data_IF_466469111405
#
_entry.id   IF_466469111405
#
_cell.length_a   1.000
_cell.length_b   1.000
_cell.length_c   1.000
_cell.angle_alpha   90.00
_cell.angle_beta   90.00
_cell.angle_gamma   90.00
#
_symmetry.space_group_name_H-M   'P 1'
#
loop_
_entity.id
_entity.type
_entity.pdbx_description
1 polymer ?
#
# COMPACT_ATOMS: atom_id res chain seq x y z
N UNK A 1 10.90 28.78 -45.16
CA UNK A 1 11.02 27.52 -44.58
C UNK A 1 10.13 25.94 -44.65
N UNK A 2 10.01 25.23 -45.32
CA UNK A 2 9.17 24.02 -44.75
C UNK A 2 9.33 23.33 -43.93
N UNK A 3 8.65 22.44 -43.24
CA UNK A 3 8.61 21.49 -42.34
C UNK A 3 9.94 20.53 -42.34
N UNK A 4 10.01 20.27 -43.45
CA UNK A 4 11.33 19.47 -43.53
C UNK A 4 12.72 20.00 -43.06
N UNK A 5 12.56 21.70 -43.64
CA UNK A 5 14.15 22.26 -43.46
C UNK A 5 14.11 22.80 -41.74
N UNK A 6 13.01 22.62 -40.85
CA UNK A 6 13.06 23.35 -39.57
C UNK A 6 13.20 21.83 -38.92
N UNK A 7 13.14 20.51 -39.37
CA UNK A 7 13.20 19.47 -38.69
C UNK A 7 14.81 18.88 -38.85
N UNK A 8 15.39 19.68 -39.95
CA UNK A 8 16.76 19.01 -40.40
C UNK A 8 17.97 20.22 -39.71
N UNK A 9 17.19 21.95 -39.56
CA UNK A 9 17.45 22.54 -37.93
C UNK A 9 17.56 22.15 -37.06
N UNK A 10 16.46 21.33 -36.62
CA UNK A 10 16.28 21.13 -35.36
C UNK A 10 16.83 20.34 -35.16
N UNK A 11 17.65 18.66 -35.87
CA UNK A 11 18.10 17.83 -35.61
C UNK A 11 19.59 18.16 -35.56
N UNK A 12 20.45 19.11 -35.97
CA UNK A 12 21.94 19.45 -36.28
C UNK A 12 22.10 20.25 -35.30
N UNK A 13 21.03 21.29 -34.31
CA UNK A 13 21.12 21.81 -33.18
C UNK A 13 21.13 20.53 -31.95
N UNK A 14 20.55 19.73 -31.85
CA UNK A 14 20.57 18.92 -30.69
C UNK A 14 21.96 18.13 -30.77
N UNK A 15 22.35 17.68 -32.14
CA UNK A 15 23.22 16.95 -32.55
C UNK A 15 24.54 18.00 -31.73
N UNK A 16 24.81 19.27 -32.46
CA UNK A 16 25.59 19.98 -31.69
C UNK A 16 25.37 20.54 -30.07
N UNK A 17 24.53 20.38 -29.28
CA UNK A 17 24.38 20.32 -28.22
C UNK A 17 24.95 19.45 -27.42
N UNK A 18 24.66 18.06 -27.72
CA UNK A 18 24.88 17.10 -27.28
C UNK A 18 26.48 16.57 -27.57
N UNK A 19 26.80 17.18 -28.18
CA UNK A 19 28.37 16.95 -28.77
C UNK A 19 29.04 17.85 -28.14
N UNK A 20 28.55 19.25 -27.74
CA UNK A 20 29.32 19.97 -26.76
C UNK A 20 29.34 19.68 -25.49
N UNK A 21 28.00 19.30 -25.14
CA UNK A 21 27.90 18.57 -23.83
C UNK A 21 29.04 18.02 -23.37
N UNK A 22 28.86 16.82 -24.28
CA UNK A 22 29.72 14.93 -24.26
C UNK A 22 31.14 15.72 -24.41
N UNK A 23 31.76 16.21 -25.06
CA UNK A 23 33.20 17.61 -25.04
C UNK A 23 33.53 17.87 -23.50
N UNK A 24 32.44 19.02 -22.99
CA UNK A 24 32.47 19.50 -21.95
C UNK A 24 32.94 18.54 -20.79
N UNK A 25 32.13 18.17 -20.68
CA UNK A 25 31.93 16.59 -19.86
C UNK A 25 33.19 15.91 -19.67
N UNK A 26 33.61 15.74 -21.25
CA UNK A 26 35.29 14.93 -20.85
C UNK A 26 36.42 15.46 -20.67
N UNK A 27 36.31 17.23 -20.78
CA UNK A 27 37.15 17.90 -20.08
C UNK A 27 37.45 18.27 -18.72
N UNK A 28 36.11 18.08 -18.02
CA UNK A 28 35.83 18.76 -16.85
C UNK A 28 35.65 18.06 -15.67
N UNK A 29 35.30 16.86 -16.30
CA UNK A 29 35.00 15.22 -15.21
C UNK A 29 35.99 14.57 -15.16
N UNK A 30 36.51 14.73 -14.06
CA UNK A 30 37.67 14.08 -13.08
C UNK A 30 37.78 12.36 -13.66
N UNK A 31 38.38 11.61 -13.94
CA UNK A 31 38.25 9.90 -14.77
C UNK A 31 37.85 9.41 -13.03
N UNK A 32 38.35 9.73 -12.10
CA UNK A 32 38.23 9.16 -10.48
C UNK A 32 36.55 9.28 -10.86
N UNK A 33 36.19 10.15 -11.32
CA UNK A 33 34.26 10.38 -11.53
C UNK A 33 33.58 9.10 -11.83
N UNK A 34 34.37 9.08 -13.27
CA UNK A 34 33.72 8.04 -14.04
C UNK A 34 34.42 6.63 -13.53
N UNK A 35 35.72 6.40 -13.05
CA UNK A 35 36.14 5.12 -12.27
C UNK A 35 35.42 4.80 -11.27
N UNK A 36 34.50 5.34 -10.37
CA UNK A 36 33.28 5.43 -9.83
C UNK A 36 32.29 5.16 -10.34
N UNK A 37 32.09 6.06 -11.15
CA UNK A 37 30.48 5.16 -11.80
C UNK A 37 30.57 4.19 -12.59
N UNK A 38 31.61 4.19 -13.13
CA UNK A 38 31.75 2.54 -13.61
C UNK A 38 31.80 1.17 -12.99
N UNK A 39 32.78 1.81 -11.84
CA UNK A 39 32.47 0.75 -10.70
C UNK A 39 31.34 0.20 -10.06
N UNK A 40 30.47 1.76 -9.60
CA UNK A 40 28.96 1.26 -9.38
C UNK A 40 28.25 0.41 -10.64
N UNK A 41 28.44 0.52 -11.90
CA UNK A 41 27.96 0.03 -12.76
C UNK A 41 28.45 -1.36 -12.94
N UNK A 42 29.80 -1.77 -12.65
CA UNK A 42 30.48 -2.71 -12.46
C UNK A 42 29.82 -3.63 -11.48
N UNK A 43 29.45 -3.07 -9.98
CA UNK A 43 28.59 -3.80 -9.02
C UNK A 43 27.21 -4.04 -9.37
N UNK A 44 26.78 -3.47 -10.30
CA UNK A 44 25.78 -3.86 -11.19
C UNK A 44 25.57 -4.72 -12.75
N UNK A 45 26.32 -6.25 -12.20
CA UNK A 45 26.03 -6.72 -13.60
C UNK A 45 27.19 -7.67 -14.24
N UNK A 46 27.49 -9.09 -14.19
CA UNK A 46 27.72 -9.51 -15.35
C UNK A 46 29.18 -10.30 -15.07
N UNK A 47 28.67 -11.35 -14.07
CA UNK A 47 29.67 -12.65 -13.76
C UNK A 47 29.03 -14.09 -14.09
N UNK A 48 29.49 -14.53 -15.10
CA UNK A 48 29.11 -16.08 -15.00
C UNK A 48 28.11 -16.89 -15.46
N UNK A 49 27.62 -16.96 -17.00
CA UNK A 49 27.03 -18.08 -17.67
C UNK A 49 27.78 -18.92 -17.57
N UNK A 50 27.46 -20.04 -16.64
CA UNK A 50 27.85 -21.55 -16.50
C UNK A 50 27.48 -22.24 -15.18
N UNK A 51 26.07 -22.35 -15.69
CA UNK A 51 25.22 -23.01 -15.40
C UNK A 51 25.01 -23.25 -13.45
N UNK A 52 24.34 -22.78 -12.94
CA UNK A 52 22.71 -23.62 -12.26
C UNK A 52 21.80 -23.02 -12.33
N UNK A 53 20.52 -23.84 -12.50
CA UNK A 53 18.97 -23.50 -12.35
C UNK A 53 18.86 -23.19 -10.97
N UNK A 54 19.15 -22.20 -10.43
CA UNK A 54 18.42 -21.93 -9.23
C UNK A 54 17.48 -20.12 -9.10
N UNK A 55 16.71 -19.70 -9.74
CA UNK A 55 15.44 -19.24 -10.45
C UNK A 55 15.95 -18.05 -8.26
N UNK A 56 16.46 -17.54 -7.98
CA UNK A 56 16.41 -16.65 -6.84
C UNK A 56 16.71 -15.48 -7.44
N UNK A 57 15.26 -15.10 -8.41
CA UNK A 57 14.58 -13.87 -8.34
C UNK A 57 14.90 -13.15 -7.15
N UNK A 58 15.90 -11.61 -7.00
CA UNK A 58 15.70 -11.50 -6.18
C UNK A 58 14.58 -10.02 -5.86
N UNK A 59 13.49 -10.90 -5.20
CA UNK A 59 12.40 -9.86 -5.20
C UNK A 59 12.58 -8.56 -4.65
N UNK A 60 13.05 -7.51 -5.70
CA UNK A 60 12.63 -6.01 -5.18
C UNK A 60 11.33 -6.42 -4.45
N UNK A 61 11.08 -6.03 -3.31
CA UNK A 61 9.98 -5.62 -2.72
C UNK A 61 8.88 -4.80 -3.00
N UNK A 62 8.12 -5.39 -3.74
CA UNK A 62 7.21 -4.31 -4.44
C UNK A 62 6.24 -3.88 -3.24
N UNK A 63 6.02 -2.20 -2.97
CA UNK A 63 5.32 -1.86 -2.17
C UNK A 63 4.34 -2.22 -2.38
N UNK A 64 2.77 -2.95 -1.93
CA UNK A 64 1.66 -2.79 -2.19
C UNK A 64 0.94 -2.07 -2.41
N UNK A 65 -0.38 -1.99 -3.34
CA UNK A 65 -1.05 -0.99 -3.34
C UNK A 65 -0.72 0.29 -4.07
N UNK A 66 0.52 0.91 -4.81
CA UNK A 66 0.43 1.49 -5.68
C UNK A 66 0.39 1.22 -7.46
N UNK A 67 0.48 0.05 -7.99
CA UNK A 67 0.65 -0.11 -8.96
C UNK A 67 -1.04 -0.62 -9.15
N UNK A 68 -1.47 -0.21 -10.55
CA UNK A 68 -2.80 -0.38 -11.43
C UNK A 68 -2.97 -1.96 -11.62
N UNK A 69 -1.61 -2.34 -11.88
CA UNK A 69 -1.55 -3.85 -12.35
C UNK A 69 -0.26 -4.79 -11.29
N UNK A 70 -0.24 -6.10 -11.52
CA UNK A 70 0.76 -6.58 -10.84
C UNK A 70 0.39 -7.88 -10.70
N UNK A 71 1.26 -9.23 -10.66
CA UNK A 71 1.06 -10.14 -10.58
C UNK A 71 0.48 -10.88 -11.93
N UNK A 72 0.65 -10.49 -12.96
CA UNK A 72 -0.36 -10.30 -14.38
C UNK A 72 -1.71 -10.09 -14.43
N UNK A 73 -2.39 -9.66 -13.59
CA UNK A 73 -3.49 -9.18 -12.87
C UNK A 73 -3.60 -7.15 -13.81
N UNK A 74 -4.47 -6.84 -14.13
CA UNK A 74 -4.81 -5.44 -13.81
C UNK A 74 -6.22 -4.97 -13.21
N UNK A 75 -6.42 -3.87 -12.48
CA UNK A 75 -7.44 -3.34 -12.39
C UNK A 75 -8.13 -2.51 -13.67
N UNK A 76 -8.99 -2.49 -13.80
CA UNK A 76 -9.76 -2.64 -15.06
C UNK A 76 -9.78 -1.35 -14.52
N UNK A 77 -10.66 0.07 -15.44
CA UNK A 77 -10.94 1.07 -15.76
C UNK A 77 -12.40 1.46 -14.59
N UNK A 78 -12.18 2.41 -13.41
CA UNK A 78 -13.48 2.41 -12.71
C UNK A 78 -14.54 2.89 -13.11
N UNK A 79 -15.80 2.61 -13.34
CA UNK A 79 -17.01 3.32 -13.38
C UNK A 79 -17.76 3.27 -12.23
N UNK A 80 -18.14 4.84 -12.18
CA UNK A 80 -18.85 5.52 -10.82
C UNK A 80 -19.37 6.63 -11.45
N UNK A 81 -20.61 7.31 -10.15
CA UNK A 81 -20.77 8.87 -10.44
C UNK A 81 -19.93 9.69 -10.13
N UNK A 82 -19.57 10.92 -11.18
CA UNK A 82 -18.57 11.98 -11.46
C UNK A 82 -18.25 12.97 -10.53
N UNK A 83 -20.01 12.97 -9.59
CA UNK A 83 -20.04 14.10 -8.50
C UNK A 83 -20.52 13.72 -7.36
N UNK A 84 -20.39 14.94 -6.19
CA UNK A 84 -21.09 14.87 -5.27
C UNK A 84 -22.60 14.63 -5.07
N UNK A 85 -23.35 13.92 -4.18
CA UNK A 85 -24.79 13.80 -4.48
C UNK A 85 -25.58 12.47 -5.38
N UNK A 86 -24.50 12.55 -5.96
CA UNK A 86 -25.55 11.63 -7.06
C UNK A 86 -25.00 10.08 -6.89
N UNK A 87 -26.39 9.55 -6.66
CA UNK A 87 -26.24 7.76 -6.76
C UNK A 87 -26.36 7.55 -7.88
N UNK A 88 -25.42 6.34 -7.82
CA UNK A 88 -25.05 5.49 -8.74
C UNK A 88 -24.83 4.21 -8.54
N UNK A 89 -23.97 3.40 -9.48
CA UNK A 89 -23.52 2.15 -9.58
C UNK A 89 -21.79 2.56 -9.40
N UNK A 90 -21.04 1.77 -8.54
CA UNK A 90 -19.46 1.96 -8.60
C UNK A 90 -19.13 0.67 -9.25
N UNK A 91 -18.68 0.29 -10.50
CA UNK A 91 -18.45 -1.22 -11.08
C UNK A 91 -17.19 -1.07 -11.40
N UNK A 92 -16.42 -2.46 -11.99
CA UNK A 92 -15.01 -2.53 -12.29
C UNK A 92 -14.39 -4.39 -12.44
N UNK A 93 -13.84 -4.45 -13.30
CA UNK A 93 -13.14 -5.68 -13.53
C UNK A 93 -11.46 -5.84 -12.92
N UNK A 94 -11.60 -7.19 -12.33
CA UNK A 94 -9.58 -7.36 -12.39
C UNK A 94 -9.82 -8.29 -13.80
N UNK A 95 -9.10 -8.05 -14.71
CA UNK A 95 -8.53 -8.38 -15.83
C UNK A 95 -7.22 -9.40 -15.68
N UNK A 96 -6.91 -10.16 -16.92
CA UNK A 96 -5.56 -11.10 -16.48
C UNK A 96 -4.71 -10.32 -17.60
N UNK A 97 -3.62 -10.75 -18.06
CA UNK A 97 -2.65 -10.52 -18.70
C UNK A 97 -3.25 -10.65 -20.49
N UNK A 98 -4.01 -11.02 -20.82
CA UNK A 98 -4.43 -11.31 -22.35
C UNK A 98 -6.10 -9.94 -22.03
N UNK A 99 -6.18 -9.56 -21.06
CA UNK A 99 -7.24 -8.66 -20.95
C UNK A 99 -8.70 -9.76 -20.30
N UNK A 100 -8.87 -10.94 -20.01
CA UNK A 100 -10.19 -11.53 -20.16
C UNK A 100 -10.35 -11.34 -18.10
N UNK A 101 -11.82 -10.82 -17.90
CA UNK A 101 -11.97 -10.90 -16.87
C UNK A 101 -11.85 -12.13 -15.67
N UNK A 102 -11.39 -11.99 -14.74
CA UNK A 102 -10.50 -13.01 -13.43
C UNK A 102 -12.42 -13.02 -13.07
N UNK A 103 -12.64 -14.42 -12.89
CA UNK A 103 -13.74 -15.17 -12.60
C UNK A 103 -13.37 -15.77 -11.34
N UNK A 104 -12.67 -16.28 -10.96
CA UNK A 104 -12.09 -17.16 -9.92
C UNK A 104 -11.19 -16.75 -8.70
N UNK A 105 -12.11 -16.21 -7.46
CA UNK A 105 -10.96 -15.97 -6.29
C UNK A 105 -11.74 -16.91 -5.07
N UNK A 106 -10.46 -17.20 -4.52
CA UNK A 106 -10.63 -17.63 -2.96
C UNK A 106 -11.15 -16.63 -2.11
N UNK A 107 -12.17 -17.00 -1.13
CA UNK A 107 -13.02 -16.35 -0.29
C UNK A 107 -11.78 -16.15 0.97
N UNK A 108 -11.32 -14.52 1.36
CA UNK A 108 -10.30 -14.58 2.09
C UNK A 108 -11.28 -13.28 3.66
N UNK A 109 -10.97 -13.84 4.65
CA UNK A 109 -12.29 -12.68 5.65
C UNK A 109 -13.62 -12.74 4.90
N UNK A 110 -13.91 -13.87 4.70
CA UNK A 110 -15.48 -13.99 4.58
C UNK A 110 -15.70 -13.40 3.28
N UNK A 111 -14.84 -12.79 2.35
CA UNK A 111 -15.20 -12.22 1.06
C UNK A 111 -14.31 -12.48 0.27
N UNK A 112 -14.69 -12.39 -1.61
CA UNK A 112 -13.84 -12.72 -2.46
C UNK A 112 -12.89 -11.31 -2.70
N UNK A 113 -13.05 -10.23 -2.38
CA UNK A 113 -12.50 -9.14 -2.48
C UNK A 113 -12.91 -7.95 -1.73
N UNK A 114 -11.62 -7.26 -1.03
CA UNK A 114 -12.15 -6.04 -0.28
C UNK A 114 -11.73 -4.93 -1.23
N UNK A 115 -12.57 -4.23 -1.52
CA UNK A 115 -12.57 -2.79 -1.86
C UNK A 115 -12.28 -1.05 -0.48
N UNK A 116 -11.12 -0.78 -0.96
CA UNK A 116 -10.83 0.09 -0.11
C UNK A 116 -11.23 1.17 -1.25
N UNK A 117 -12.03 2.35 -0.22
CA UNK A 117 -11.72 3.68 -1.09
C UNK A 117 -11.50 4.83 -0.25
N UNK A 118 -10.39 5.38 -0.46
CA UNK A 118 -10.05 6.91 0.33
C UNK A 118 -9.97 8.37 -0.67
N UNK A 119 -9.63 9.17 -0.33
CA UNK A 119 -9.24 10.09 -0.79
C UNK A 119 -7.65 10.69 -0.22
N UNK A 120 -7.25 11.00 -1.64
CA UNK A 120 -5.56 11.61 -1.17
C UNK A 120 -5.06 11.77 -0.17
N UNK A 121 -5.96 12.75 0.16
CA UNK A 121 -5.22 13.64 1.75
C UNK A 121 -5.54 12.51 2.81
N UNK A 122 -6.05 11.26 2.82
CA UNK A 122 -6.54 10.10 3.69
C UNK A 122 -7.98 10.76 4.33
N UNK A 123 -8.70 11.42 4.17
CA UNK A 123 -9.91 11.55 4.82
C UNK A 123 -10.70 10.46 3.80
N UNK A 124 -12.34 10.20 3.78
CA UNK A 124 -13.11 9.85 3.38
C UNK A 124 -12.74 8.24 3.26
N UNK A 125 -12.41 7.61 3.88
CA UNK A 125 -12.26 5.94 3.89
C UNK A 125 -13.36 5.44 4.10
N UNK A 126 -13.43 4.36 3.32
CA UNK A 126 -14.83 3.34 2.83
C UNK A 126 -14.01 2.21 2.70
N UNK A 127 -13.92 1.23 3.40
CA UNK A 127 -14.03 -0.33 3.64
C UNK A 127 -14.97 -1.10 2.61
N UNK A 128 -15.60 -1.69 1.66
CA UNK A 128 -17.07 -2.00 1.40
C UNK A 128 -16.37 -3.67 0.53
N UNK A 129 -17.74 -4.08 0.25
CA UNK A 129 -17.69 -5.62 -0.18
C UNK A 129 -18.76 -5.73 -1.58
N UNK A 130 -18.09 -4.88 -2.41
CA UNK A 130 -18.65 -5.32 -3.99
C UNK A 130 -19.29 -6.35 -4.24
N UNK A 131 -20.38 -6.46 -5.03
CA UNK A 131 -21.32 -7.83 -5.37
C UNK A 131 -20.61 -8.53 -6.66
N UNK A 132 -20.16 -9.40 -6.94
CA UNK A 132 -19.56 -10.26 -7.99
C UNK A 132 -20.79 -10.83 -9.01
N UNK A 133 -20.59 -10.27 -10.39
CA UNK A 133 -21.20 -11.08 -11.39
C UNK A 133 -20.32 -12.27 -11.91
N UNK A 134 -20.66 -13.33 -11.88
CA UNK A 134 -20.05 -14.30 -13.25
C UNK A 134 -20.02 -14.46 -13.92
N UNK A 135 -21.45 -13.87 -14.83
CA UNK A 135 -21.35 -14.22 -16.02
C UNK A 135 -21.02 -12.90 -16.96
N UNK A 136 -20.43 -12.21 -16.06
CA UNK A 136 -19.36 -10.97 -16.49
C UNK A 136 -17.97 -10.30 -16.33
N UNK A 137 -17.90 -11.34 -15.22
CA UNK A 137 -16.84 -10.94 -14.27
C UNK A 137 -16.65 -9.68 -13.67
N UNK A 138 -18.03 -8.89 -13.37
CA UNK A 138 -17.95 -7.67 -13.15
C UNK A 138 -17.72 -7.15 -11.25
N UNK A 139 -17.56 -6.58 -10.65
CA UNK A 139 -17.80 -5.97 -9.54
C UNK A 139 -18.61 -4.75 -9.21
N UNK A 140 -19.76 -4.88 -8.53
CA UNK A 140 -20.59 -3.66 -8.17
C UNK A 140 -20.98 -3.23 -6.96
N UNK A 141 -20.96 -2.31 -7.04
CA UNK A 141 -21.51 -1.57 -5.72
C UNK A 141 -22.59 -0.28 -5.69
N UNK A 142 -23.76 0.10 -5.02
CA UNK A 142 -24.27 0.79 -4.99
C UNK A 142 -23.63 2.28 -4.04
N UNK A 143 -23.21 3.14 -4.76
CA UNK A 143 -22.55 4.28 -4.82
C UNK A 143 -22.60 5.66 -4.50
N UNK A 144 -22.50 6.55 -3.96
CA UNK A 144 -22.32 8.02 -3.65
C UNK A 144 -21.27 8.51 -3.14
N UNK A 145 -20.68 9.37 -4.13
CA UNK A 145 -19.51 10.32 -3.29
C UNK A 145 -20.42 11.75 -2.27
N UNK A 146 -19.70 11.56 -1.20
CA UNK A 146 -20.24 12.56 -0.25
C UNK A 146 -19.17 13.95 -0.79
N UNK A 147 -18.11 13.84 -0.73
CA UNK A 147 -17.20 15.30 -0.87
C UNK A 147 -16.43 14.53 -2.43
N UNK A 148 -15.91 16.08 -2.69
CA UNK A 148 -15.16 15.72 -4.08
C UNK A 148 -13.25 15.39 -3.71
N UNK A 149 -12.63 15.27 -5.04
CA UNK A 149 -11.39 15.43 -4.87
C UNK A 149 -11.21 13.74 -5.60
N UNK A 150 -9.59 13.71 -5.84
CA UNK A 150 -9.39 12.98 -5.85
C UNK A 150 -9.33 11.70 -4.85
N UNK A 151 -9.78 10.50 -5.46
CA UNK A 151 -9.76 9.23 -4.62
C UNK A 151 -8.83 7.91 -4.79
N UNK A 152 -8.38 7.29 -4.19
CA UNK A 152 -7.49 5.88 -4.95
C UNK A 152 -8.56 4.77 -4.15
N UNK A 153 -8.53 3.90 -4.88
CA UNK A 153 -9.65 2.36 -4.87
C UNK A 153 -8.55 1.58 -5.17
N UNK A 154 -8.40 0.81 -4.02
CA UNK A 154 -7.65 -0.41 -4.02
C UNK A 154 -8.52 -2.16 -3.98
N UNK A 155 -8.24 -2.42 -4.80
CA UNK A 155 -8.64 -3.85 -4.83
C UNK A 155 -8.13 -4.70 -4.09
N UNK A 156 -8.28 -5.58 -3.00
CA UNK A 156 -7.46 -6.60 -2.54
C UNK A 156 -8.23 -7.92 -2.84
N UNK A 157 -7.28 -8.59 -2.83
CA UNK A 157 -8.41 -10.55 -3.50
C UNK A 157 -7.40 -11.73 -3.68
N UNK A 158 -7.44 -12.62 -3.29
CA UNK A 158 -6.77 -13.95 -3.41
C UNK A 158 -7.56 -14.25 -5.21
N UNK A 159 -6.25 -14.52 -6.02
CA UNK A 159 -7.03 -15.58 -7.50
C UNK A 159 -7.11 -16.85 -6.89
N UNK A 160 -8.01 -17.69 -7.19
CA UNK A 160 -8.14 -19.19 -7.19
C UNK A 160 -7.85 -19.76 -8.33
N UNK A 161 -6.79 -19.75 -8.93
CA UNK A 161 -5.63 -20.41 -10.02
C UNK A 161 -4.28 -20.98 -9.37
N UNK A 162 -4.28 -22.05 -10.10
CA UNK A 162 -3.09 -22.89 -10.01
C UNK A 162 -1.79 -22.09 -9.98
N UNK A 163 -1.27 -22.09 -9.01
CA UNK A 163 0.51 -21.93 -8.50
C UNK A 163 0.13 -20.39 -9.15
N UNK A 164 -0.92 -19.45 -8.22
CA UNK A 164 -1.14 -17.67 -8.32
C UNK A 164 -0.57 -17.51 -6.92
N UNK A 165 -0.65 -16.13 -6.84
CA UNK A 165 -0.32 -14.96 -5.39
C UNK A 165 -1.14 -15.79 -4.53
N UNK A 166 -0.56 -15.51 -3.28
CA UNK A 166 -1.16 -15.40 -2.08
C UNK A 166 -1.90 -14.29 -1.89
N UNK A 167 -1.96 -13.38 -2.62
CA UNK A 167 -2.52 -11.67 -2.18
C UNK A 167 -2.43 -11.18 -3.09
N UNK A 168 -3.44 -10.10 -3.64
CA UNK A 168 -2.91 -9.10 -5.03
C UNK A 168 -3.84 -7.63 -4.21
N UNK A 169 -3.00 -6.38 -4.59
CA UNK A 169 -3.67 -5.74 -3.80
C UNK A 169 -3.34 -4.37 -5.41
N UNK A 170 -4.60 -4.28 -5.93
CA UNK A 170 -4.37 -2.96 -6.83
C UNK A 170 -4.95 -1.96 -6.88
N UNK A 171 -4.47 -1.05 -7.86
CA UNK A 171 -5.08 0.24 -7.24
C UNK A 171 -5.47 1.33 -8.80
N UNK A 172 -6.71 1.94 -8.45
CA UNK A 172 -6.95 3.44 -9.56
C UNK A 172 -7.10 4.38 -8.82
N UNK A 173 -7.27 5.50 -9.47
CA UNK A 173 -7.48 7.03 -9.05
C UNK A 173 -8.70 7.31 -9.80
N UNK A 174 -9.63 7.64 -9.42
CA UNK A 174 -10.84 8.70 -9.91
C UNK A 174 -11.22 10.08 -9.16
N UNK A 175 -11.45 10.88 -10.35
CA UNK A 175 -11.30 12.33 -9.98
C UNK A 175 -13.43 12.43 -9.55
N UNK A 176 -13.32 12.76 -8.48
CA UNK A 176 -15.32 13.41 -8.37
C UNK A 176 -14.99 14.78 -8.36
N UNK A 177 -16.03 15.36 -9.50
CA UNK A 177 -16.21 16.53 -9.27
C UNK A 177 -16.91 17.21 -8.89
N UNK A 178 -16.87 18.66 -7.83
CA UNK A 178 -17.29 19.48 -7.07
C UNK A 178 -15.70 20.27 -6.19
N UNK A 179 -16.16 20.99 -5.43
CA UNK A 179 -15.72 21.85 -4.52
C UNK A 179 -14.46 21.05 -4.03
N UNK A 180 -13.24 21.12 -4.09
CA UNK A 180 -12.40 19.97 -2.87
C UNK A 180 -11.51 21.45 -2.40
N UNK A 181 -11.73 20.55 -0.99
CA UNK A 181 -10.46 21.33 0.23
C UNK A 181 -9.87 20.20 1.10
N UNK A 182 -8.83 20.41 0.50
CA UNK A 182 -8.10 19.47 1.39
C UNK A 182 -7.51 19.61 2.66
N UNK A 183 -7.76 18.03 3.33
CA UNK A 183 -7.63 18.49 5.13
C UNK A 183 -6.59 16.86 5.26
N UNK A 184 -5.88 17.31 5.04
CA UNK A 184 -4.51 15.90 4.96
C UNK A 184 -4.57 16.22 6.71
N UNK A 185 -4.21 15.18 7.14
CA UNK A 185 -3.51 14.73 8.49
C UNK A 185 -2.52 15.63 9.07
N UNK A 186 -2.30 16.19 10.11
CA UNK A 186 -0.86 16.91 10.28
C UNK A 186 -0.17 17.11 11.55
N UNK A 187 -1.12 16.05 12.62
CA UNK A 187 -0.67 15.60 13.88
C UNK A 187 -0.40 14.26 13.87
N UNK A 188 -0.18 13.32 14.80
CA UNK A 188 -0.05 12.05 15.06
C UNK A 188 -1.44 11.61 16.44
N UNK A 189 -2.41 11.19 16.29
CA UNK A 189 -3.15 10.78 17.00
C UNK A 189 -3.54 8.61 16.97
N UNK A 190 -3.18 8.77 18.51
CA UNK A 190 -3.18 7.50 18.81
C UNK A 190 -4.43 7.60 19.70
N UNK A 191 -5.62 8.17 19.35
CA UNK A 191 -6.88 8.10 19.93
C UNK A 191 -8.21 8.44 18.85
N UNK A 192 -9.17 7.94 19.12
CA UNK A 192 -10.03 7.97 18.10
C UNK A 192 -11.71 8.14 18.94
N UNK A 193 -12.26 9.20 18.47
CA UNK A 193 -13.89 9.26 18.84
C UNK A 193 -14.66 9.02 17.67
N UNK A 194 -15.40 7.85 17.34
CA UNK A 194 -16.54 7.36 16.61
C UNK A 194 -17.52 6.36 16.90
N UNK A 195 -18.49 7.32 16.96
CA UNK A 195 -19.98 7.01 17.05
C UNK A 195 -20.29 6.69 19.28
N UNK A 196 -19.74 7.36 19.31
CA UNK A 196 -19.67 7.12 21.11
C UNK A 196 -18.97 6.68 21.53
N UNK A 197 -18.26 5.45 20.86
CA UNK A 197 -16.71 5.05 20.82
C UNK A 197 -15.05 5.60 21.11
N UNK A 198 -14.23 5.74 21.94
CA UNK A 198 -13.40 5.78 22.27
C UNK A 198 -12.61 4.69 21.73
N UNK A 199 -11.25 4.40 21.12
CA UNK A 199 -10.64 3.84 20.66
C UNK A 199 -9.20 4.29 21.11
N UNK A 200 -8.32 3.42 21.32
CA UNK A 200 -6.64 3.99 21.67
C UNK A 200 -6.05 2.77 21.09
N UNK A 201 -4.93 3.44 20.55
CA UNK A 201 -3.65 2.40 19.74
C UNK A 201 -2.53 2.75 20.60
N UNK A 202 -2.21 1.56 21.31
CA UNK A 202 -0.49 1.08 21.79
C UNK A 202 0.19 0.55 20.68
N UNK A 203 1.81 1.06 21.06
CA UNK A 203 2.70 0.29 20.23
C UNK A 203 3.31 1.57 19.12
N UNK A 204 4.19 0.72 18.37
CA UNK A 204 5.06 1.95 17.95
C UNK A 204 5.67 1.32 16.13
N UNK A 205 5.16 1.81 15.32
CA UNK A 205 5.44 1.26 14.00
C UNK A 205 7.28 1.85 13.94
N UNK A 206 8.28 0.85 13.60
CA UNK A 206 9.44 0.50 12.89
C UNK A 206 9.73 0.06 11.97
N UNK A 207 10.21 0.91 11.22
CA UNK A 207 10.73 0.75 9.11
C UNK A 207 11.45 -0.52 9.19
N UNK A 208 10.76 -1.65 8.17
CA UNK A 208 11.59 -2.60 7.98
C UNK A 208 11.28 -4.09 9.09
N UNK A 209 10.28 -3.33 10.31
CA UNK A 209 10.54 -4.43 11.21
C UNK A 209 8.68 -4.61 11.36
N UNK A 210 8.66 -6.12 11.88
CA UNK A 210 7.00 -6.65 12.48
C UNK A 210 6.72 -5.98 13.41
N UNK A 211 6.04 -4.79 13.55
CA UNK A 211 5.59 -4.08 15.02
C UNK A 211 3.78 -5.06 15.21
N UNK A 212 3.83 -4.91 17.21
CA UNK A 212 2.44 -5.10 17.38
C UNK A 212 1.60 -3.96 17.77
N UNK A 213 0.78 -4.21 17.22
CA UNK A 213 -0.19 -2.54 17.55
C UNK A 213 -1.53 -3.32 18.04
N UNK A 214 -1.85 -2.53 19.22
CA UNK A 214 -2.99 -3.64 20.16
C UNK A 214 -4.03 -2.00 19.88
N UNK A 215 -5.49 -2.56 19.89
CA UNK A 215 -6.51 -1.25 19.96
C UNK A 215 -7.30 -1.79 20.90
N UNK A 216 -7.70 -0.76 21.62
CA UNK A 216 -8.30 -0.98 22.57
C UNK A 216 -9.94 -0.16 22.53
N UNK A 217 -11.13 -0.70 22.42
CA UNK A 217 -12.42 -0.42 22.17
C UNK A 217 -13.30 -0.13 23.87
N UNK A 218 -13.13 1.17 23.68
CA UNK A 218 -14.13 2.05 25.37
C UNK A 218 -15.50 2.40 24.77
N UNK A 219 -16.51 2.49 25.52
CA UNK A 219 -17.73 3.09 25.53
C UNK A 219 -17.87 4.05 27.06
N UNK A 220 -18.14 5.43 26.83
CA UNK A 220 -18.50 6.07 28.11
C UNK A 220 -17.25 5.72 29.31
N UNK A 221 -16.11 5.37 29.02
CA UNK A 221 -15.11 5.04 29.62
C UNK A 221 -15.04 3.64 29.95
N UNK A 222 -15.73 2.81 29.80
CA UNK A 222 -15.86 0.84 30.14
C UNK A 222 -15.36 -0.01 28.89
N UNK A 223 -14.70 -0.46 29.11
CA UNK A 223 -14.30 -1.13 28.54
C UNK A 223 -15.18 -2.62 27.51
N UNK A 224 -14.94 -1.88 26.24
CA UNK A 224 -15.94 -2.59 25.31
C UNK A 224 -15.53 -4.48 25.00
N UNK A 225 -16.10 -5.39 25.87
CA UNK A 225 -15.98 -6.72 25.97
C UNK A 225 -16.77 -7.25 25.19
N UNK A 226 -17.72 -7.42 23.90
CA UNK A 226 -18.58 -7.36 23.17
C UNK A 226 -18.67 -6.86 21.93
N UNK A 227 -16.86 -7.10 21.92
CA UNK A 227 -16.71 -6.93 20.08
C UNK A 227 -17.25 -8.03 19.27
N UNK A 228 -17.76 -7.90 18.25
CA UNK A 228 -18.71 -9.53 17.62
C UNK A 228 -17.37 -9.23 16.41
N UNK A 229 -17.37 -10.36 15.98
CA UNK A 229 -16.72 -11.27 14.96
C UNK A 229 -17.61 -10.40 13.09
N UNK A 230 -16.84 -9.48 12.55
CA UNK A 230 -16.69 -8.82 11.03
C UNK A 230 -15.96 -9.47 10.08
N UNK A 231 -16.20 -9.91 8.84
CA UNK A 231 -15.33 -10.91 7.94
C UNK A 231 -14.17 -11.25 8.74
N UNK A 232 -14.81 -12.28 8.95
CA UNK A 232 -13.89 -13.70 10.18
C UNK A 232 -12.86 -12.81 11.03
N UNK A 233 -12.72 -11.86 11.42
CA UNK A 233 -12.27 -11.09 13.16
C UNK A 233 -12.95 -10.33 13.86
N UNK A 234 -12.84 -9.66 14.89
CA UNK A 234 -12.93 -8.98 15.50
C UNK A 234 -12.61 -7.44 14.99
N UNK A 235 -11.54 -7.57 14.60
CA UNK A 235 -11.16 -6.10 13.58
C UNK A 235 -10.40 -6.59 12.56
N UNK A 236 -10.88 -5.28 11.45
CA UNK A 236 -9.94 -5.17 10.41
C UNK A 236 -8.93 -4.06 10.14
N UNK A 237 -7.50 -3.64 10.43
CA UNK A 237 -6.92 -2.86 10.04
C UNK A 237 -6.39 -2.82 8.76
N UNK A 238 -6.74 -1.15 7.95
CA UNK A 238 -5.90 -0.76 7.14
C UNK A 238 -5.13 0.09 7.24
N UNK A 239 -3.73 -0.05 6.63
CA UNK A 239 -2.79 1.03 7.35
C UNK A 239 -2.10 1.57 5.68
N UNK A 240 -2.23 2.92 5.51
CA UNK A 240 -1.89 3.79 4.08
C UNK A 240 -0.46 4.43 5.24
N UNK A 241 0.44 4.91 4.19
CA UNK A 241 1.52 5.60 4.25
C UNK A 241 1.05 7.00 3.65
N UNK A 242 1.16 7.94 3.79
CA UNK A 242 0.86 9.48 3.95
C UNK A 242 1.18 9.89 2.61
N UNK A 243 0.88 10.50 1.83
CA UNK A 243 1.64 11.31 0.85
C UNK A 243 1.14 9.74 -0.83
N UNK A 244 2.02 8.81 -0.77
CA UNK A 244 1.32 8.10 -2.05
C UNK A 244 0.42 7.29 -1.36
N UNK A 245 0.20 6.79 -0.44
CA UNK A 245 -1.22 5.78 -0.24
C UNK A 245 -0.53 4.25 -0.22
N UNK A 246 0.73 4.04 -0.27
CA UNK A 246 1.12 2.69 -0.05
C UNK A 246 0.26 2.07 0.79
N UNK A 247 0.11 0.81 0.73
CA UNK A 247 -0.56 -0.44 1.44
C UNK A 247 -0.12 -0.72 2.38
N UNK A 248 -0.22 -1.09 3.78
CA UNK A 248 0.86 -1.93 4.74
C UNK A 248 0.77 -2.91 4.80
N UNK A 249 1.71 -3.81 5.29
CA UNK A 249 1.24 -5.10 5.23
C UNK A 249 0.86 -4.94 6.98
N UNK A 250 -0.67 -5.78 7.00
CA UNK A 250 -1.27 -6.02 8.58
C UNK A 250 -1.82 -7.46 8.66
N UNK A 251 -1.49 -7.46 9.57
CA UNK A 251 -2.53 -9.39 10.08
C UNK A 251 -3.16 -9.25 11.27
N UNK A 252 -4.30 -9.37 12.07
CA UNK A 252 -5.21 -9.62 12.48
C UNK A 252 -4.14 -10.75 13.71
N UNK A 253 -4.23 -10.26 14.54
CA UNK A 253 -3.66 -11.69 15.66
C UNK A 253 -4.38 -12.57 16.43
N UNK A 254 -4.44 -13.74 16.91
CA UNK A 254 -5.03 -14.13 17.03
C UNK A 254 -6.10 -15.80 16.85
N UNK A 255 -6.75 -16.30 17.08
CA UNK A 255 -7.86 -17.48 16.49
C UNK A 255 -8.85 -16.52 15.76
N UNK A 256 -9.25 -16.98 14.77
CA UNK A 256 -10.24 -17.07 13.78
C UNK A 256 -11.82 -17.02 14.67
N UNK A 257 -12.32 -15.75 14.90
CA UNK A 257 -13.25 -16.17 15.68
C UNK A 257 -14.70 -17.32 14.99
N UNK A 258 -15.62 -17.93 15.78
CA UNK A 258 -16.98 -18.51 15.11
C UNK A 258 -18.33 -16.80 14.99
N UNK A 259 -19.04 -17.33 14.51
CA UNK A 259 -20.86 -17.01 14.67
C UNK A 259 -20.87 -16.94 16.18
N UNK A 260 -21.36 -15.75 17.05
CA UNK A 260 -21.56 -15.53 18.42
C UNK A 260 -20.49 -15.49 19.58
N UNK A 261 -19.58 -15.71 19.00
CA UNK A 261 -18.45 -15.14 19.79
C UNK A 261 -18.28 -13.78 19.97
N UNK A 262 -17.67 -13.21 21.44
CA UNK A 262 -17.32 -11.97 21.11
C UNK A 262 -15.90 -11.86 21.87
N UNK A 263 -15.14 -11.03 21.76
CA UNK A 263 -14.18 -10.57 22.58
C UNK A 263 -13.89 -8.87 23.14
N UNK A 264 -12.78 -8.39 23.33
CA UNK A 264 -12.14 -7.18 23.61
C UNK A 264 -11.82 -7.14 24.89
N UNK A 265 -11.12 -6.24 25.26
CA UNK A 265 -11.35 -4.67 24.81
C UNK A 265 -10.03 -4.54 23.63
N UNK A 266 -9.40 -5.41 23.68
CA UNK A 266 -8.07 -5.12 22.41
C UNK A 266 -8.27 -5.94 21.80
N UNK A 267 -8.10 -5.21 20.19
CA UNK A 267 -7.39 -6.43 19.50
C UNK A 267 -6.29 -6.36 18.88
N UNK A 268 -5.56 -7.39 18.50
CA UNK A 268 -4.05 -6.84 18.29
C UNK A 268 -3.76 -7.36 16.81
N UNK A 269 -2.82 -6.29 16.17
CA UNK A 269 -2.47 -6.65 14.97
C UNK A 269 -0.92 -6.41 14.54
N UNK A 270 -0.48 -7.54 13.96
CA UNK A 270 1.48 -7.49 13.37
C UNK A 270 1.14 -6.73 11.99
N UNK A 271 1.82 -5.42 12.22
CA UNK A 271 2.16 -4.38 11.04
C UNK A 271 3.31 -4.13 11.04
N UNK A 272 4.00 -4.53 9.75
CA UNK A 272 5.40 -3.97 8.88
C UNK A 272 5.25 -2.45 8.47
N UNK A 273 5.99 -1.50 8.36
CA UNK A 273 6.08 -0.38 7.99
C UNK A 273 7.58 -0.60 7.00
N UNK A 274 7.17 -0.71 5.01
CA UNK A 274 8.50 -0.83 4.48
C UNK A 274 9.53 0.09 4.53
N UNK A 275 8.45 1.75 4.78
CA UNK A 275 9.61 2.97 5.38
C UNK A 275 9.06 3.71 6.81
N UNK A 276 10.14 4.46 6.80
CA UNK A 276 9.89 5.26 8.03
C UNK A 276 9.11 6.45 7.73
N UNK A 277 8.53 7.35 8.24
CA UNK A 277 7.26 8.19 7.58
C UNK A 277 6.19 7.48 8.76
N UNK A 278 4.81 8.68 8.02
CA UNK A 278 3.83 8.74 8.67
C UNK A 278 2.62 7.98 8.08
N UNK A 279 1.85 7.31 8.90
CA UNK A 279 0.78 6.24 8.12
C UNK A 279 -0.48 6.41 8.93
N UNK A 280 -1.55 6.58 7.87
CA UNK A 280 -2.81 6.84 8.09
C UNK A 280 -3.35 5.06 8.53
N UNK A 281 -4.13 5.00 9.68
CA UNK A 281 -4.71 3.51 10.19
C UNK A 281 -6.02 4.02 10.10
N UNK A 282 -6.78 2.69 9.88
CA UNK A 282 -8.50 2.94 9.47
C UNK A 282 -8.84 1.36 10.80
N UNK A 283 -9.41 1.49 11.46
CA UNK A 283 -9.86 -0.03 12.24
C UNK A 283 -11.41 0.01 11.76
N UNK A 284 -11.73 -0.66 11.26
CA UNK A 284 -13.24 -1.65 11.60
C UNK A 284 -12.88 -2.61 12.40
N UNK A 285 -14.44 -2.36 13.34
CA UNK A 285 -14.85 -3.08 14.47
C UNK A 285 -16.38 -2.66 14.57
N UNK A 286 -17.13 -3.90 15.07
CA UNK A 286 -18.37 -4.23 15.07
C UNK A 286 -19.03 -4.31 16.54
N UNK A 287 -19.79 -3.93 16.76
CA UNK A 287 -20.89 -3.72 17.96
C UNK A 287 -22.54 -3.56 17.59
N UNK A 288 -23.19 -4.52 18.65
CA UNK A 288 -24.41 -4.11 18.41
C UNK A 288 -24.77 -4.29 16.81
N UNK A 289 -24.18 -5.18 16.26
CA UNK A 289 -24.64 -5.39 14.74
C UNK A 289 -24.14 -4.15 13.77
N UNK A 290 -23.24 -3.36 14.39
CA UNK A 290 -22.71 -2.00 13.48
C UNK A 290 -21.11 -1.55 13.45
N UNK A 291 -21.19 -1.33 11.99
CA UNK A 291 -19.09 -1.49 12.27
C UNK A 291 -19.55 -0.03 12.16
N UNK A 292 -17.81 0.11 12.72
CA UNK A 292 -17.89 1.21 13.28
C UNK A 292 -16.20 1.57 12.36
N UNK A 293 -16.02 2.84 12.04
CA UNK A 293 -14.37 3.00 11.44
C UNK A 293 -13.68 4.21 12.57
N UNK A 294 -12.75 3.70 13.52
CA UNK A 294 -11.34 4.30 13.99
C UNK A 294 -10.81 4.57 13.44
N UNK A 295 -9.89 6.10 13.34
CA UNK A 295 -9.22 6.64 11.82
C UNK A 295 -7.78 6.97 13.29
N UNK A 296 -6.53 6.97 12.98
CA UNK A 296 -5.31 7.32 13.61
C UNK A 296 -3.84 7.62 12.84
N UNK A 297 -3.28 8.46 13.08
CA UNK A 297 -2.23 8.69 12.41
C UNK A 297 -0.98 8.63 13.34
N UNK A 298 0.03 7.36 12.95
CA UNK A 298 1.05 7.33 13.38
C UNK A 298 2.36 7.57 12.59
N UNK A 299 3.52 7.76 12.88
CA UNK A 299 4.76 8.12 12.67
C UNK A 299 5.59 6.53 12.62
N UNK A 300 5.99 5.79 11.46
CA UNK A 300 6.68 4.88 11.52
C UNK A 300 8.84 5.50 12.01
N UNK A 301 9.04 5.12 13.32
CA UNK A 301 10.88 5.12 13.35
C UNK A 301 11.48 4.73 12.20
N UNK A 302 12.71 5.21 11.80
CA UNK A 302 13.97 4.37 11.23
C UNK A 302 14.26 3.10 12.19
N UNK A 303 14.31 1.82 11.76
CA UNK A 303 15.17 0.72 12.49
C UNK A 303 16.39 1.49 13.03
N UNK A 304 16.69 1.07 14.11
CA UNK A 304 18.58 1.17 14.44
C UNK A 304 19.20 0.51 14.20
N UNK A 305 19.18 -0.01 12.83
CA UNK A 305 20.41 -0.46 11.85
C UNK A 305 21.24 -0.76 13.49
N UNK A 306 21.50 -2.19 13.77
CA UNK A 306 22.80 -2.78 14.79
C UNK A 306 24.14 -2.07 14.08
N UNK A 307 24.50 -0.82 14.18
CA UNK A 307 26.11 -0.39 14.11
C UNK A 307 26.52 -0.62 15.68
N UNK A 308 26.46 -1.79 16.15
CA UNK A 308 27.68 -2.02 17.37
C UNK A 308 28.72 -2.81 17.20
N UNK A 309 29.57 -1.21 16.15
CA UNK A 309 31.01 -1.28 16.33
C UNK A 309 31.46 -1.51 17.83
N UNK A 310 31.45 -2.57 18.99
CA UNK A 310 31.71 -2.75 20.23
C UNK A 310 33.52 -3.40 19.45
N UNK A 311 34.54 -2.32 19.42
CA UNK A 311 35.51 -2.22 19.38
C UNK A 311 36.09 -3.05 21.09
N UNK A 312 36.06 -4.44 21.21
CA UNK A 312 36.61 -4.68 22.47
C UNK A 312 37.16 -6.35 22.10
N UNK A 313 38.32 -6.69 21.45
CA UNK A 313 38.73 -8.07 21.96
C UNK A 313 40.02 -7.59 22.21
N UNK A 314 40.65 -7.09 23.58
CA UNK A 314 41.95 -7.64 24.27
C UNK A 314 42.75 -8.70 23.66
N UNK A 315 44.13 -8.24 23.35
CA UNK A 315 45.56 -8.81 23.38
C UNK A 315 45.59 -10.03 24.73
N UNK A 316 45.48 -11.65 23.75
CA UNK A 316 45.84 -12.49 24.84
C UNK A 316 47.40 -12.93 24.75
N UNK A 317 48.41 -12.02 25.10
CA UNK A 317 49.79 -12.55 24.56
C UNK A 317 50.73 -13.24 25.84
N UNK A 318 50.17 -14.01 26.69
CA UNK A 318 51.36 -14.72 27.87
C UNK A 318 52.57 -15.05 27.13
N UNK A 319 53.62 -14.94 27.84
CA UNK A 319 54.89 -16.13 28.44
C UNK A 319 55.79 -16.59 27.38
N UNK A 320 57.04 -16.15 26.95
CA UNK A 320 58.50 -16.31 27.69
C UNK A 320 59.33 -15.37 27.34
#
# INVERSE_FOLDING_TARGET
MNAAGRLSLYGAGVVVAFGAAFGIAAAVVPDSAVANWTAAASDGSMADHAGMTDTDTTETATIPGVSLSGYGYELSPITAPTGTGQAGEFSFQILDADGTPLTAYETSHEKDLHLIVVRTDGTQFRHVHPTFDEGTGTWSASWEWAEAGTYRIYADFVPDVTDGPDKVTLTRTVDVAGEFTPDPATATSTASEVDGYTVTLDGDLTAGESSELTLSVARDGQPVTTLQPYLGAFGHLVALRDGDLAYLHVHAEGDEPRDGDTAGPDIRFAAEAPTAGRYLLYLDFQVDGKVHTAEFVVDAGHGTGGTDTDDTHSDTGDGH
#
